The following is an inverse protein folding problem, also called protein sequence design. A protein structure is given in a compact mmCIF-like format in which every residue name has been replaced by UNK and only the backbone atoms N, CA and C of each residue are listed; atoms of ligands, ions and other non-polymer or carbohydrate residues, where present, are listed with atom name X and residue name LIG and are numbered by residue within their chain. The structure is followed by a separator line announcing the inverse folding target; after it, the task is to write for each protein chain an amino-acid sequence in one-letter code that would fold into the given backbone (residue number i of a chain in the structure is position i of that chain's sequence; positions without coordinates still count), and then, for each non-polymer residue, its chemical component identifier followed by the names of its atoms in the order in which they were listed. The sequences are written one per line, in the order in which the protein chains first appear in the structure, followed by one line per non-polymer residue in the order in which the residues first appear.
data_IF_854193215112
#
_entry.id   IF_854193215112
#
_cell.length_a   1.000
_cell.length_b   1.000
_cell.length_c   1.000
_cell.angle_alpha   90.00
_cell.angle_beta   90.00
_cell.angle_gamma   90.00
#
_symmetry.space_group_name_H-M   'P 1'
#
loop_
_entity.id
_entity.type
_entity.pdbx_description
1 polymer ?
#
# COMPACT_ATOMS: atom_id res chain seq x y z
N UNK A 1 2.18 16.24 17.87
CA UNK A 1 2.52 15.18 18.42
C UNK A 1 3.66 14.31 17.94
N UNK A 2 4.34 13.91 19.00
CA UNK A 2 5.35 12.83 18.17
C UNK A 2 4.66 11.56 18.26
N UNK A 3 5.03 10.88 17.33
CA UNK A 3 4.38 9.31 17.14
C UNK A 3 4.41 8.52 18.27
N UNK A 4 5.36 8.60 18.71
CA UNK A 4 5.81 8.07 20.25
C UNK A 4 4.01 8.62 21.07
N UNK A 5 4.15 9.98 21.77
CA UNK A 5 3.86 10.07 21.97
C UNK A 5 1.90 9.75 21.84
N UNK A 6 1.41 9.80 20.59
CA UNK A 6 0.50 9.42 20.16
C UNK A 6 0.35 7.94 20.06
N UNK A 7 0.99 7.05 20.20
CA UNK A 7 0.90 5.78 20.57
C UNK A 7 1.13 5.13 21.93
N UNK A 8 1.53 5.92 22.96
CA UNK A 8 1.29 5.86 23.89
C UNK A 8 0.40 6.70 24.83
N UNK A 9 -0.66 7.61 24.18
CA UNK A 9 -1.66 8.33 24.30
C UNK A 9 -2.81 7.49 24.44
N UNK A 10 -3.23 7.31 22.92
CA UNK A 10 -3.92 5.98 22.42
C UNK A 10 -4.37 4.79 23.27
N UNK A 11 -2.70 4.06 23.72
CA UNK A 11 -2.75 2.92 24.66
C UNK A 11 -3.55 3.16 25.88
N UNK A 12 -2.95 4.42 26.54
CA UNK A 12 -3.70 4.77 27.61
C UNK A 12 -5.16 5.09 27.62
N UNK A 13 -5.49 5.59 26.72
CA UNK A 13 -7.16 5.83 26.21
C UNK A 13 -7.74 4.45 26.13
N UNK A 14 -7.35 3.44 25.16
CA UNK A 14 -7.46 2.29 25.24
C UNK A 14 -7.91 1.40 26.44
N UNK A 15 -6.75 1.70 27.45
CA UNK A 15 -6.59 1.20 29.25
C UNK A 15 -7.63 1.82 29.97
N UNK A 16 -8.30 2.77 29.71
CA UNK A 16 -9.71 3.59 30.55
C UNK A 16 -10.96 3.46 29.70
N UNK A 17 -10.47 3.02 28.73
CA UNK A 17 -12.22 2.57 28.05
C UNK A 17 -12.08 0.83 28.15
N UNK A 18 -11.09 0.00 28.69
CA UNK A 18 -10.92 -1.44 29.57
C UNK A 18 -11.58 -1.38 30.26
N UNK A 19 -11.12 -0.36 31.50
CA UNK A 19 -11.52 -0.11 32.95
C UNK A 19 -13.07 -0.24 32.95
N UNK A 20 -13.47 0.94 32.29
CA UNK A 20 -15.21 0.37 32.06
C UNK A 20 -15.80 0.09 31.68
N UNK A 21 -15.54 -1.06 30.61
CA UNK A 21 -16.37 -1.87 29.79
C UNK A 21 -17.01 -3.07 30.55
N UNK A 22 -18.04 -3.69 30.69
CA UNK A 22 -18.47 -4.67 31.00
C UNK A 22 -18.43 -6.24 30.28
N UNK A 23 -18.07 -6.42 29.10
CA UNK A 23 -18.28 -7.27 27.94
C UNK A 23 -16.81 -7.67 28.22
N UNK A 24 -16.37 -9.09 28.19
CA UNK A 24 -15.18 -9.85 27.94
C UNK A 24 -15.32 -9.61 26.74
N UNK A 25 -15.84 -9.75 25.93
CA UNK A 25 -15.53 -9.50 24.20
C UNK A 25 -14.73 -8.09 23.95
N UNK A 26 -15.33 -7.63 24.78
CA UNK A 26 -14.49 -5.51 24.24
C UNK A 26 -13.58 -5.44 25.24
N UNK A 27 -12.93 -5.98 26.12
CA UNK A 27 -11.83 -6.38 26.91
C UNK A 27 -11.00 -6.76 26.23
N UNK A 28 -11.14 -7.72 25.59
CA UNK A 28 -9.92 -8.86 24.50
C UNK A 28 -10.20 -8.10 23.02
N UNK A 29 -10.92 -7.35 22.81
CA UNK A 29 -10.93 -6.54 21.31
C UNK A 29 -9.76 -4.93 21.69
N UNK A 30 -10.19 -4.55 23.07
CA UNK A 30 -8.96 -3.08 23.50
C UNK A 30 -8.21 -3.69 24.00
N UNK A 31 -7.86 -4.76 24.54
CA UNK A 31 -6.31 -5.50 24.68
C UNK A 31 -5.06 -5.42 23.33
N UNK A 32 -6.23 -5.90 22.85
CA UNK A 32 -5.47 -6.52 21.20
C UNK A 32 -5.13 -5.56 20.43
N UNK A 33 -5.86 -4.63 20.46
CA UNK A 33 -5.69 -3.09 19.77
C UNK A 33 -4.34 -2.39 20.50
N UNK A 34 -4.54 -2.34 22.12
CA UNK A 34 -3.14 -1.87 22.32
C UNK A 34 -2.22 -2.69 22.22
N UNK A 35 -1.93 -3.69 22.32
CA UNK A 35 -0.73 -4.93 22.10
C UNK A 35 -0.48 -4.55 20.75
N UNK A 36 -1.35 -4.67 19.54
CA UNK A 36 -0.89 -3.89 18.06
C UNK A 36 0.04 -2.51 18.37
N UNK A 37 -0.65 -1.47 18.61
CA UNK A 37 0.34 -0.37 19.30
C UNK A 37 1.93 -0.70 19.84
N UNK A 38 1.32 -1.17 21.03
CA UNK A 38 2.69 -1.58 21.81
C UNK A 38 3.50 -2.78 20.64
N UNK A 39 3.24 -3.40 20.02
CA UNK A 39 4.38 -4.22 18.66
C UNK A 39 4.88 -3.24 17.83
N UNK A 40 3.59 -2.42 17.22
CA UNK A 40 4.83 -1.81 16.22
C UNK A 40 5.94 -0.64 17.09
N UNK A 41 5.68 -0.02 18.22
CA UNK A 41 6.89 0.60 19.42
C UNK A 41 7.89 -0.61 19.30
N UNK A 42 7.66 -1.71 19.86
CA UNK A 42 8.48 -2.40 20.60
C UNK A 42 9.58 -3.15 19.42
N UNK A 43 8.84 -3.14 18.09
CA UNK A 43 9.88 -3.69 17.03
C UNK A 43 9.97 -2.67 16.06
N UNK A 44 10.30 -1.26 16.78
CA UNK A 44 11.18 -0.08 16.19
C UNK A 44 10.32 1.11 14.85
N UNK A 45 8.81 0.24 14.39
CA UNK A 45 8.07 0.33 13.25
C UNK A 45 7.16 1.78 13.50
N UNK A 46 7.63 2.61 14.52
CA UNK A 46 6.76 3.96 14.65
C UNK A 46 6.71 4.82 13.65
N UNK A 47 8.18 5.07 12.22
CA UNK A 47 7.95 5.63 11.18
C UNK A 47 7.76 5.03 10.48
N UNK A 48 7.55 3.55 10.30
CA UNK A 48 6.76 3.28 9.14
C UNK A 48 5.10 2.98 9.24
N UNK A 49 4.85 3.36 10.37
CA UNK A 49 3.26 3.43 10.87
C UNK A 49 3.01 4.77 10.44
N UNK A 50 4.16 5.85 10.71
CA UNK A 50 3.67 6.98 10.34
C UNK A 50 3.76 7.00 8.62
N UNK A 51 4.61 6.62 8.15
CA UNK A 51 4.74 6.33 6.30
C UNK A 51 3.19 6.30 5.92
N UNK A 52 2.42 4.66 6.77
CA UNK A 52 1.15 4.12 6.73
C UNK A 52 0.03 5.46 6.83
N UNK A 53 0.40 5.88 7.99
CA UNK A 53 -0.83 6.99 8.39
C UNK A 53 -1.17 7.95 6.90
N UNK A 54 0.29 8.74 6.88
CA UNK A 54 -0.06 9.29 5.49
C UNK A 54 -0.15 9.23 4.31
N UNK A 55 -0.08 7.57 4.45
CA UNK A 55 -0.54 7.65 2.46
C UNK A 55 -2.11 7.66 2.45
N UNK A 56 -2.74 7.06 3.74
CA UNK A 56 -4.41 6.97 3.91
C UNK A 56 -4.33 8.50 3.95
N UNK A 57 -4.33 9.92 4.27
CA UNK A 57 -4.19 10.97 4.49
C UNK A 57 -4.30 12.03 2.53
N UNK A 58 -3.21 10.87 2.12
CA UNK A 58 -3.27 11.35 0.33
C UNK A 58 -3.92 10.24 -0.17
N UNK A 59 -4.84 9.66 0.30
CA UNK A 59 -5.86 8.16 -0.45
C UNK A 59 -4.93 7.98 -1.32
N UNK A 60 -3.52 7.85 -1.05
CA UNK A 60 -2.80 6.43 -1.84
C UNK A 60 -3.33 5.47 -2.22
N UNK A 61 -2.77 4.66 -3.39
CA UNK A 61 -2.54 3.22 -3.41
C UNK A 61 -2.25 2.42 -2.22
N UNK A 62 -2.50 1.22 -2.32
CA UNK A 62 -1.91 0.56 -1.03
C UNK A 62 -0.79 0.34 -1.09
N UNK A 63 0.23 0.46 -0.33
CA UNK A 63 1.74 0.26 0.16
C UNK A 63 2.10 -0.77 0.44
N UNK A 64 3.12 -0.81 -0.81
CA UNK A 64 4.07 -1.91 -1.06
C UNK A 64 5.21 -2.13 -0.22
N UNK A 65 5.87 -3.20 0.14
CA UNK A 65 6.88 -3.21 0.96
C UNK A 65 7.66 -3.95 0.10
N UNK A 66 8.26 -4.39 -1.27
CA UNK A 66 9.05 -4.24 -1.83
C UNK A 66 8.55 -4.22 -3.81
N UNK A 67 9.27 -4.06 -4.46
CA UNK A 67 8.74 -3.72 -6.36
C UNK A 67 10.27 -4.47 -6.96
N UNK A 68 9.61 -5.64 -7.81
CA UNK A 68 10.65 -6.10 -8.38
C UNK A 68 10.59 -6.23 -10.24
N UNK A 69 11.58 -5.97 -10.83
CA UNK A 69 11.12 -5.91 -12.37
C UNK A 69 10.52 -7.07 -13.14
N UNK A 70 10.86 -8.52 -12.45
CA UNK A 70 10.40 -9.53 -13.20
C UNK A 70 10.06 -10.72 -12.07
N UNK A 71 9.73 -11.62 -12.46
CA UNK A 71 9.10 -12.82 -11.40
C UNK A 71 10.34 -13.96 -10.75
N UNK A 72 11.27 -13.93 -11.60
CA UNK A 72 12.43 -14.43 -11.01
C UNK A 72 13.22 -13.90 -10.28
N UNK A 73 13.17 -12.60 -10.20
CA UNK A 73 13.55 -11.72 -8.57
C UNK A 73 12.68 -11.73 -7.76
N UNK A 74 11.50 -11.71 -8.01
CA UNK A 74 10.76 -11.73 -6.97
C UNK A 74 10.90 -13.45 -5.92
N UNK A 75 10.71 -13.89 -7.11
CA UNK A 75 11.01 -15.91 -6.37
C UNK A 75 12.23 -15.63 -5.39
N UNK A 76 13.12 -15.17 -6.05
CA UNK A 76 14.36 -15.11 -5.57
C UNK A 76 14.37 -14.46 -4.26
N UNK A 77 13.81 -12.87 -3.85
CA UNK A 77 13.68 -12.67 -2.68
C UNK A 77 12.71 -13.06 -1.74
N UNK A 78 11.76 -14.23 -2.09
CA UNK A 78 10.94 -14.92 -1.73
C UNK A 78 11.88 -15.88 -1.06
N UNK A 79 12.34 -17.09 -1.50
CA UNK A 79 13.09 -17.73 -1.15
C UNK A 79 14.28 -17.71 -0.39
N UNK A 80 14.75 -16.30 -0.02
CA UNK A 80 15.71 -15.77 0.40
C UNK A 80 15.09 -15.15 1.78
N UNK A 81 14.23 -15.02 1.95
CA UNK A 81 13.63 -14.41 2.71
C UNK A 81 12.97 -14.85 4.04
N UNK A 82 13.47 -15.88 5.58
CA UNK A 82 12.95 -17.02 6.06
C UNK A 82 11.41 -16.70 6.64
N UNK A 83 11.33 -14.84 6.71
CA UNK A 83 9.82 -14.67 7.39
C UNK A 83 9.47 -13.70 6.91
N UNK A 84 9.07 -14.08 4.87
CA UNK A 84 8.33 -13.15 4.22
C UNK A 84 7.22 -12.45 5.11
N UNK A 85 6.66 -11.29 4.26
CA UNK A 85 5.53 -10.57 5.25
C UNK A 85 3.93 -11.03 4.84
N UNK A 86 4.02 -11.78 5.34
CA UNK A 86 2.79 -12.32 5.34
C UNK A 86 1.48 -11.44 4.64
N UNK A 87 0.68 -11.60 3.64
CA UNK A 87 -0.29 -10.67 3.26
C UNK A 87 -0.13 -9.20 2.80
N UNK A 88 1.52 -8.70 2.93
CA UNK A 88 1.60 -7.65 2.55
C UNK A 88 2.15 -7.62 0.75
N UNK A 89 1.61 -6.36 0.20
CA UNK A 89 1.63 -6.07 -1.55
C UNK A 89 3.02 -5.69 -1.73
N UNK A 90 3.41 -6.44 -3.17
CA UNK A 90 4.37 -5.87 -3.70
C UNK A 90 4.34 -5.72 -5.19
N UNK A 91 4.64 -4.62 -5.65
CA UNK A 91 4.91 -4.99 -6.98
C UNK A 91 5.55 -5.89 -8.02
N UNK A 92 5.32 -6.56 -8.44
CA UNK A 92 5.99 -7.56 -9.88
C UNK A 92 6.17 -7.14 -11.14
N UNK A 93 6.45 -6.56 -11.95
CA UNK A 93 6.60 -5.99 -13.20
C UNK A 93 5.55 -5.10 -13.11
N UNK A 94 5.63 -3.71 -12.29
CA UNK A 94 4.45 -3.16 -11.98
C UNK A 94 3.07 -3.31 -11.41
N UNK A 95 2.59 -5.03 -11.25
CA UNK A 95 1.94 -5.47 -11.24
C UNK A 95 1.39 -5.39 -9.26
N UNK A 96 0.35 -5.48 -9.32
CA UNK A 96 -0.07 -5.82 -7.80
C UNK A 96 -0.41 -6.99 -7.30
N UNK A 97 0.92 -7.83 -6.34
CA UNK A 97 0.60 -9.12 -5.72
C UNK A 97 0.99 -9.40 -3.97
N UNK A 98 0.02 -10.34 -3.79
CA UNK A 98 -0.01 -10.53 -2.44
C UNK A 98 0.98 -11.51 -1.69
N UNK A 99 1.55 -11.04 -1.02
CA UNK A 99 2.76 -12.25 -0.37
C UNK A 99 1.87 -13.04 0.52
N UNK A 100 1.61 -14.15 0.00
CA UNK A 100 1.06 -15.26 0.35
C UNK A 100 1.52 -15.99 1.24
N UNK A 101 1.82 -16.62 2.38
CA UNK A 101 2.52 -17.04 3.61
C UNK A 101 2.11 -17.67 4.53
N UNK A 102 2.37 -19.24 4.78
CA UNK A 102 1.76 -19.67 6.00
C UNK A 102 3.02 -20.32 6.48
N UNK A 103 2.93 -19.94 7.50
CA UNK A 103 4.11 -20.30 8.56
C UNK A 103 4.38 -21.56 8.73
N UNK A 104 3.07 -22.04 9.49
CA UNK A 104 3.27 -23.73 9.95
C UNK A 104 3.39 -24.88 8.81
N UNK A 105 3.32 -24.00 7.61
CA UNK A 105 3.64 -25.68 6.55
C UNK A 105 4.91 -24.84 5.61
N UNK A 106 5.27 -24.31 6.20
CA UNK A 106 6.48 -22.79 5.18
C UNK A 106 6.26 -22.79 3.84
N UNK A 107 4.47 -22.46 3.37
CA UNK A 107 4.11 -22.30 2.17
C UNK A 107 3.99 -20.98 1.86
N UNK A 108 4.96 -20.94 0.86
CA UNK A 108 5.06 -19.25 0.29
C UNK A 108 4.92 -18.74 -1.75
N UNK A 109 3.78 -18.06 -1.64
CA UNK A 109 4.06 -17.59 -3.10
C UNK A 109 3.41 -16.16 -3.34
N UNK A 110 3.40 -15.96 -4.65
CA UNK A 110 2.91 -14.61 -5.17
C UNK A 110 1.59 -14.98 -5.46
N UNK A 111 0.26 -14.10 -5.01
CA UNK A 111 -1.04 -14.25 -5.72
C UNK A 111 -1.37 -12.90 -6.14
N UNK A 112 -1.37 -12.23 -7.58
CA UNK A 112 -1.62 -11.38 -8.37
C UNK A 112 -3.07 -11.04 -7.91
N UNK A 113 -3.01 -9.24 -7.32
CA UNK A 113 -4.62 -8.62 -6.22
C UNK A 113 -4.80 -7.65 -6.86
N UNK A 114 -5.97 -7.26 -7.41
CA UNK A 114 -6.51 -6.21 -7.89
C UNK A 114 -6.74 -5.09 -6.99
N UNK A 115 -6.27 -4.61 -6.37
CA UNK A 115 -6.12 -3.58 -5.51
C UNK A 115 -5.64 -2.02 -6.05
N UNK A 116 -5.21 -2.24 -7.49
CA UNK A 116 -4.98 -1.11 -7.55
C UNK A 116 -6.03 -0.86 -8.90
N UNK A 117 -6.72 -1.64 -9.73
CA UNK A 117 -7.61 -1.60 -9.92
C UNK A 117 -8.98 -0.88 -9.36
N UNK A 118 -9.18 -1.43 -8.44
CA UNK A 118 -10.66 -1.23 -7.60
C UNK A 118 -10.27 0.50 -6.83
N UNK A 119 -8.90 0.85 -6.74
CA UNK A 119 -8.45 1.85 -6.09
C UNK A 119 -8.81 3.15 -7.26
N UNK A 120 -8.25 2.79 -8.72
CA UNK A 120 -8.30 3.49 -9.59
C UNK A 120 -9.76 3.78 -9.97
N UNK A 121 -10.66 2.74 -9.84
CA UNK A 121 -12.31 2.48 -10.06
C UNK A 121 -12.57 3.79 -9.12
N UNK A 122 -12.77 3.55 -7.93
CA UNK A 122 -12.99 4.56 -7.17
C UNK A 122 -12.76 5.62 -7.60
N UNK A 123 -10.96 5.65 -7.33
CA UNK A 123 -11.06 7.27 -8.43
C UNK A 123 -11.56 7.82 -9.21
N UNK A 124 -11.95 7.31 -10.04
CA UNK A 124 -12.81 7.53 -11.39
C UNK A 124 -14.21 7.46 -11.38
N UNK A 125 -14.94 7.41 -10.14
CA UNK A 125 -16.21 7.16 -10.10
C UNK A 125 -16.97 8.44 -10.21
N UNK A 126 -16.50 9.37 -9.64
CA UNK A 126 -16.95 10.58 -10.06
C UNK A 126 -16.42 11.21 -11.62
N UNK A 127 -16.04 10.89 -12.11
CA UNK A 127 -15.20 11.30 -13.36
C UNK A 127 -13.34 11.58 -13.10
N UNK A 128 -13.46 11.56 -14.54
CA UNK A 128 -11.21 11.35 -14.47
C UNK A 128 -11.05 12.56 -13.24
N UNK A 129 -10.14 12.40 -12.55
CA UNK A 129 -9.33 13.46 -11.86
C UNK A 129 -8.30 14.36 -12.68
N UNK A 130 -8.03 15.42 -11.93
CA UNK A 130 -7.78 16.71 -12.57
C UNK A 130 -6.02 15.81 -13.11
N UNK A 131 -5.91 16.39 -14.00
CA UNK A 131 -4.40 16.30 -14.44
C UNK A 131 -2.95 17.45 -14.02
N UNK A 132 -2.53 17.28 -13.66
CA UNK A 132 -1.46 18.33 -12.63
C UNK A 132 -0.08 18.47 -13.61
N UNK A 133 0.30 17.43 -14.78
CA UNK A 133 0.87 17.89 -15.94
C UNK A 133 1.22 16.93 -16.66
N UNK A 134 1.69 17.12 -17.98
CA UNK A 134 0.89 16.54 -19.64
C UNK A 134 2.61 16.23 -20.27
N UNK A 135 2.74 15.21 -21.00
CA UNK A 135 3.89 14.56 -21.00
C UNK A 135 3.30 14.00 -22.85
N UNK A 136 4.28 13.80 -23.58
CA UNK A 136 3.59 13.29 -24.71
C UNK A 136 4.32 12.52 -25.12
N UNK A 137 5.35 11.39 -24.06
CA UNK A 137 6.32 10.14 -23.98
C UNK A 137 6.37 9.63 -22.50
N UNK A 138 6.29 8.77 -22.39
CA UNK A 138 6.53 8.06 -21.23
C UNK A 138 8.12 8.21 -20.50
N UNK A 139 9.17 7.95 -21.48
CA UNK A 139 10.28 8.69 -21.26
C UNK A 139 10.20 10.39 -20.50
N UNK A 140 9.63 10.79 -20.62
CA UNK A 140 9.40 12.30 -20.69
C UNK A 140 8.31 12.26 -19.52
N UNK A 141 7.76 11.57 -18.91
CA UNK A 141 6.85 11.46 -17.75
C UNK A 141 8.08 10.95 -16.24
N UNK A 142 8.90 9.47 -17.05
CA UNK A 142 9.39 9.07 -16.10
C UNK A 142 11.03 10.12 -16.27
N UNK A 143 11.22 10.27 -16.23
CA UNK A 143 12.80 11.60 -16.46
C UNK A 143 11.82 12.86 -15.51
N UNK A 144 11.14 13.36 -15.52
CA UNK A 144 10.41 14.30 -14.25
C UNK A 144 9.94 13.44 -13.44
N UNK A 145 10.08 12.52 -13.08
CA UNK A 145 9.37 12.08 -11.65
C UNK A 145 10.60 11.55 -11.01
N UNK A 146 11.49 10.93 -11.81
CA UNK A 146 12.96 10.73 -11.24
C UNK A 146 13.26 12.40 -10.92
N UNK A 147 13.31 12.83 -11.33
CA UNK A 147 13.80 14.62 -10.92
C UNK A 147 13.29 15.07 -9.91
N UNK A 148 12.40 14.58 -9.10
CA UNK A 148 11.98 15.05 -7.99
C UNK A 148 12.68 14.34 -6.57
N UNK A 149 13.42 15.32 -5.99
CA UNK A 149 13.63 14.77 -4.88
C UNK A 149 12.60 13.65 -3.41
N UNK A 150 11.75 14.46 -3.59
CA UNK A 150 10.43 14.28 -2.88
C UNK A 150 9.17 14.76 -3.31
N UNK A 151 8.71 13.91 -4.34
CA UNK A 151 7.52 13.55 -5.01
C UNK A 151 5.98 13.59 -3.82
N UNK A 152 5.39 14.49 -4.25
CA UNK A 152 3.59 13.71 -3.92
C UNK A 152 4.08 12.42 -3.35
N UNK A 153 2.76 11.79 -2.80
CA UNK A 153 2.49 10.06 -2.65
C UNK A 153 2.22 9.63 -3.92
N UNK A 154 1.10 10.27 -4.54
CA UNK A 154 0.76 10.40 -5.66
C UNK A 154 0.39 11.76 -6.45
N UNK A 155 0.41 11.64 -7.69
CA UNK A 155 -0.19 12.67 -8.60
C UNK A 155 -0.82 12.19 -9.69
N UNK A 156 -1.78 12.73 -10.44
CA UNK A 156 -2.34 12.46 -11.68
C UNK A 156 -1.89 13.50 -13.04
N UNK A 157 -1.33 12.52 -14.13
CA UNK A 157 -0.61 12.39 -15.32
C UNK A 157 -1.50 12.75 -16.42
N UNK A 158 -0.38 12.85 -17.25
CA UNK A 158 -1.53 12.61 -18.79
C UNK A 158 -0.06 12.54 -19.67
N UNK A 159 -0.54 11.35 -19.93
CA UNK A 159 1.30 10.84 -21.27
C UNK A 159 -0.08 10.56 -22.48
N UNK A 160 0.70 11.02 -23.33
CA UNK A 160 0.54 11.27 -24.80
C UNK A 160 -1.36 10.75 -25.09
N UNK A 161 -1.96 11.66 -23.82
CA UNK A 161 -3.41 12.02 -24.10
C UNK A 161 -4.34 11.34 -23.15
N UNK A 162 -3.73 10.19 -22.75
CA UNK A 162 -3.80 9.28 -21.18
C UNK A 162 -3.33 9.70 -20.07
N UNK A 163 -4.77 9.06 -19.02
CA UNK A 163 -4.76 9.77 -17.69
C UNK A 163 -3.38 8.82 -17.05
N UNK A 164 -3.17 8.80 -16.50
CA UNK A 164 -1.68 7.84 -15.47
C UNK A 164 -1.45 8.60 -14.09
N UNK A 165 -1.75 7.53 -12.97
CA UNK A 165 -1.46 8.10 -11.87
C UNK A 165 -0.06 7.60 -11.46
N UNK A 166 0.60 8.69 -11.37
CA UNK A 166 2.05 8.75 -10.46
C UNK A 166 2.09 8.33 -8.74
N UNK A 167 3.26 7.52 -8.75
CA UNK A 167 3.05 7.48 -7.12
C UNK A 167 4.17 6.67 -6.99
N UNK A 168 4.58 7.38 -5.55
CA UNK A 168 5.64 7.27 -4.67
C UNK A 168 6.05 6.42 -3.40
N UNK A 169 5.98 5.40 -3.35
CA UNK A 169 6.27 4.41 -2.06
C UNK A 169 7.48 4.67 -1.78
N UNK A 170 7.07 5.80 -0.84
CA UNK A 170 8.28 6.61 0.43
C UNK A 170 8.83 4.98 1.35
N UNK A 171 7.93 4.29 1.82
CA UNK A 171 8.87 3.35 2.54
C UNK A 171 10.09 2.60 1.74
N UNK A 172 9.73 2.28 0.34
CA UNK A 172 10.89 1.50 -0.62
C UNK A 172 11.43 2.29 -1.67
N UNK A 173 11.68 3.56 -1.28
CA UNK A 173 11.59 4.83 -2.47
C UNK A 173 11.29 4.28 -4.00
N UNK A 174 10.38 3.78 -3.96
CA UNK A 174 9.86 3.30 -5.31
C UNK A 174 9.38 3.95 -6.22
N UNK A 175 9.09 4.61 -7.27
CA UNK A 175 8.56 5.06 -7.64
C UNK A 175 7.71 4.35 -9.17
N UNK A 176 6.21 4.50 -9.16
CA UNK A 176 5.62 3.44 -10.11
C UNK A 176 4.55 4.54 -10.95
N UNK A 177 4.18 4.32 -12.35
CA UNK A 177 3.28 4.96 -13.29
C UNK A 177 2.39 3.85 -13.83
N UNK A 178 0.90 4.19 -13.35
CA UNK A 178 -0.15 2.82 -13.54
C UNK A 178 -0.71 3.80 -14.97
N UNK A 179 -1.36 3.46 -16.03
CA UNK A 179 -2.49 3.58 -16.76
C UNK A 179 -3.94 3.54 -15.35
N UNK A 180 -4.92 4.75 -16.21
CA UNK A 180 -6.12 4.46 -15.77
C UNK A 180 -6.82 3.59 -16.42
N UNK A 181 -6.53 3.11 -17.32
CA UNK A 181 -7.33 2.16 -18.12
C UNK A 181 -7.15 0.58 -17.67
N UNK A 182 -6.44 0.36 -16.25
CA UNK A 182 -5.64 -0.26 -14.97
C UNK A 182 -7.44 -0.83 -14.75
N UNK A 183 -8.35 0.19 -14.32
CA UNK A 183 -9.61 -0.20 -13.60
C UNK A 183 -10.94 -0.76 -14.84
N UNK A 184 -10.22 -0.48 -16.51
CA UNK A 184 -11.43 -1.45 -16.97
C UNK A 184 -11.12 -3.02 -16.81
N UNK A 185 -9.72 -3.66 -16.88
CA UNK A 185 -9.58 -5.18 -16.45
C UNK A 185 -10.13 -5.38 -15.89
N UNK A 186 -10.83 -5.08 -14.60
CA UNK A 186 -11.99 -5.40 -13.77
C UNK A 186 -13.55 -6.01 -14.49
N UNK A 187 -13.79 -4.67 -14.76
CA UNK A 187 -15.18 -4.92 -16.15
C UNK A 187 -15.40 -6.03 -17.16
N UNK A 188 -13.97 -6.42 -17.58
CA UNK A 188 -13.26 -7.21 -18.09
C UNK A 188 -13.82 -9.14 -17.97
N UNK A 189 -13.36 -8.88 -16.64
CA UNK A 189 -13.30 -10.34 -15.90
C UNK A 189 -14.70 -10.47 -14.98
N UNK A 190 -15.56 -9.55 -14.58
CA UNK A 190 -17.16 -9.93 -14.22
C UNK A 190 -17.74 -10.47 -15.24
N UNK A 191 -17.26 -9.44 -16.41
CA UNK A 191 -18.43 -10.01 -17.83
C UNK A 191 -17.93 -10.91 -18.36
N UNK A 192 -16.77 -11.50 -18.00
CA UNK A 192 -16.20 -13.21 -18.65
C UNK A 192 -16.47 -14.03 -17.84
N UNK A 193 -17.26 -13.79 -16.56
CA UNK A 193 -17.87 -15.22 -15.57
C UNK A 193 -16.07 -16.16 -14.83
N UNK A 194 -15.15 -15.55 -14.41
CA UNK A 194 -14.55 -15.89 -13.60
C UNK A 194 -14.28 -16.12 -12.37
#
# INVERSE_FOLDING_TARGET
MAIGDLINNAVDLLGRVDEKTQSPEEHELLRAAADALRFIWANGLSYEFMDYRESLEFESPPPVVAAFKTREEANSWLANNPRPPAMAYVLISGEYHVVAYRRESDWRTFLPHPTLEFYLEEMTKDGLPSVVVTFNTREEADAWFGSQSEPSAQTVIQIGGEHYLAVYYRNIKHRAIFPFSTAKRLEKKEESGQ
#
